data_IF_182778608370
#
_entry.id   IF_182778608370
#
_cell.length_a   1.000
_cell.length_b   1.000
_cell.length_c   1.000
_cell.angle_alpha   90.00
_cell.angle_beta   90.00
_cell.angle_gamma   90.00
#
_symmetry.space_group_name_H-M   'P 1'
#
loop_
_entity.id
_entity.type
_entity.pdbx_description
1 polymer ?
#
# COMPACT_ATOMS: atom_id res chain seq x y z
N UNK A 1 4.91 9.89 7.94
CA UNK A 1 6.22 9.14 7.76
C UNK A 1 6.29 7.72 7.29
N UNK A 2 7.02 7.50 6.39
CA UNK A 2 6.42 6.22 6.14
C UNK A 2 8.07 5.48 6.58
N UNK A 3 8.60 4.78 7.23
CA UNK A 3 9.97 3.74 7.57
C UNK A 3 9.79 2.66 6.90
N UNK A 4 11.10 2.03 6.64
CA UNK A 4 11.26 0.58 6.31
C UNK A 4 12.36 0.24 7.14
N UNK A 5 11.93 -0.71 8.02
CA UNK A 5 13.26 -1.38 8.64
C UNK A 5 13.40 -2.51 9.14
N UNK A 6 14.80 -2.82 8.02
CA UNK A 6 15.51 -4.26 7.59
C UNK A 6 14.27 -5.26 6.94
N UNK A 7 13.69 -4.40 6.04
CA UNK A 7 12.73 -5.67 5.05
C UNK A 7 13.00 -6.49 4.17
N UNK A 8 12.87 -7.78 4.20
CA UNK A 8 13.14 -8.77 3.06
C UNK A 8 11.90 -9.46 2.49
N UNK A 9 11.56 -9.76 1.96
CA UNK A 9 10.27 -10.13 1.07
C UNK A 9 11.05 -11.80 0.20
N UNK A 10 10.24 -12.44 0.30
CA UNK A 10 9.93 -13.49 -0.86
C UNK A 10 8.59 -13.94 -1.16
N UNK A 11 8.85 -14.71 -2.49
CA UNK A 11 8.00 -15.51 -3.06
C UNK A 11 8.39 -17.14 -2.55
N UNK A 12 7.18 -17.70 -2.14
CA UNK A 12 6.94 -18.89 -2.01
C UNK A 12 6.59 -19.60 -3.33
N UNK A 13 7.31 -20.86 -3.69
CA UNK A 13 7.22 -21.50 -4.56
C UNK A 13 7.53 -23.14 -4.55
N UNK A 14 7.12 -23.80 -5.53
CA UNK A 14 7.43 -25.31 -4.98
C UNK A 14 8.57 -25.92 -4.61
N UNK A 15 9.77 -24.98 -5.85
CA UNK A 15 10.76 -25.27 -5.71
C UNK A 15 12.00 -24.36 -4.61
N UNK A 16 11.38 -23.52 -3.84
CA UNK A 16 11.67 -22.91 -2.80
C UNK A 16 11.16 -21.50 -3.27
N UNK A 17 12.16 -20.60 -1.73
CA UNK A 17 11.79 -18.88 -1.53
C UNK A 17 12.35 -18.28 -2.47
N UNK A 18 11.93 -17.78 -3.14
CA UNK A 18 12.66 -16.56 -4.10
C UNK A 18 12.63 -15.33 -3.26
N UNK A 19 14.03 -14.85 -2.63
CA UNK A 19 13.82 -13.90 -2.59
C UNK A 19 13.73 -12.51 -3.46
N UNK A 20 12.81 -11.38 -3.16
CA UNK A 20 12.65 -10.17 -4.02
C UNK A 20 13.00 -8.75 -3.43
N UNK A 21 13.00 -8.74 -2.37
CA UNK A 21 13.37 -7.71 -1.68
C UNK A 21 14.30 -8.31 -0.48
N UNK A 22 15.69 -7.90 0.06
CA UNK A 22 16.98 -8.13 0.95
C UNK A 22 17.27 -7.21 1.62
N UNK A 23 17.07 -7.10 3.28
CA UNK A 23 17.62 -6.35 4.04
C UNK A 23 17.60 -4.64 3.28
N UNK A 24 16.21 -4.19 2.76
CA UNK A 24 16.08 -2.72 2.62
C UNK A 24 15.57 -1.95 3.75
N UNK A 25 16.27 -1.06 3.94
CA UNK A 25 16.43 0.23 4.60
C UNK A 25 16.17 1.86 4.23
N UNK A 26 15.20 2.35 4.21
CA UNK A 26 14.77 3.84 4.69
C UNK A 26 13.86 4.18 5.02
N UNK A 27 13.73 5.40 4.53
CA UNK A 27 12.24 6.59 4.97
C UNK A 27 12.07 7.37 4.22
N UNK A 28 10.80 8.17 4.37
CA UNK A 28 9.94 8.84 3.50
C UNK A 28 9.37 9.72 4.34
N UNK A 29 9.92 10.75 4.48
CA UNK A 29 9.64 12.27 4.79
C UNK A 29 8.19 12.69 4.68
N UNK A 30 7.20 13.23 5.28
CA UNK A 30 6.00 14.05 5.15
C UNK A 30 6.14 15.17 4.02
N UNK A 31 5.65 15.27 2.95
CA UNK A 31 5.68 16.54 1.78
C UNK A 31 6.79 16.06 0.82
N UNK A 32 7.33 14.68 0.78
CA UNK A 32 8.16 14.35 -0.29
C UNK A 32 7.78 13.53 -1.38
N UNK A 33 8.04 13.98 -2.21
CA UNK A 33 8.00 12.95 -3.82
C UNK A 33 9.63 12.01 -3.73
N UNK A 34 9.05 10.01 -3.25
CA UNK A 34 10.24 9.75 -3.45
C UNK A 34 9.60 8.35 -4.63
N UNK A 35 10.86 8.50 -5.49
CA UNK A 35 10.95 7.78 -7.14
C UNK A 35 11.36 6.53 -6.47
N UNK A 36 11.34 5.60 -6.93
CA UNK A 36 11.76 3.83 -7.00
C UNK A 36 11.94 4.26 -8.41
N UNK A 37 13.23 3.36 -8.93
CA UNK A 37 13.71 2.90 -9.90
C UNK A 37 14.56 1.47 -10.38
N UNK A 38 13.97 1.58 -11.40
CA UNK A 38 14.85 -0.20 -11.52
C UNK A 38 14.28 -0.90 -12.67
N UNK A 39 15.14 -1.93 -13.08
CA UNK A 39 14.88 -2.63 -14.23
C UNK A 39 13.42 -3.35 -14.12
N UNK A 40 12.77 -4.05 -15.32
CA UNK A 40 11.78 -4.53 -15.08
C UNK A 40 11.74 -5.84 -14.67
N UNK A 41 10.78 -6.53 -13.43
CA UNK A 41 11.33 -7.39 -12.28
C UNK A 41 12.23 -7.33 -11.43
N UNK A 42 12.66 -6.16 -11.01
CA UNK A 42 13.90 -6.15 -10.17
C UNK A 42 12.86 -6.22 -8.30
N UNK A 43 11.33 -6.11 -8.42
CA UNK A 43 10.94 -6.23 -6.81
C UNK A 43 9.99 -5.27 -6.73
N UNK A 44 10.13 -3.90 -7.76
CA UNK A 44 9.78 -2.42 -7.03
C UNK A 44 7.98 -2.55 -6.91
N UNK A 45 7.20 -3.69 -7.35
CA UNK A 45 5.65 -3.80 -7.63
C UNK A 45 5.79 -4.67 -5.91
N UNK A 46 6.60 -5.82 -5.63
CA UNK A 46 6.72 -6.27 -4.55
C UNK A 46 6.84 -5.54 -3.14
N UNK A 47 7.45 -4.55 -3.55
CA UNK A 47 8.44 -3.14 -2.47
C UNK A 47 7.03 -2.70 -2.47
N UNK A 48 6.03 -1.81 -3.12
CA UNK A 48 5.29 -1.11 -2.78
C UNK A 48 4.10 -2.51 -2.61
N UNK A 49 3.50 -3.42 -2.64
CA UNK A 49 2.76 -3.99 -2.25
C UNK A 49 3.22 -4.48 -0.62
N UNK A 50 4.46 -4.79 -0.02
CA UNK A 50 4.67 -4.84 1.08
C UNK A 50 4.62 -3.13 1.74
N UNK A 51 4.97 -2.19 1.69
CA UNK A 51 4.70 -1.29 1.69
C UNK A 51 3.11 -0.70 2.26
N UNK A 52 2.30 -1.30 1.45
CA UNK A 52 1.04 -0.73 1.42
C UNK A 52 0.14 -2.07 1.83
N UNK A 53 0.52 -3.03 2.87
CA UNK A 53 0.30 -3.73 3.98
C UNK A 53 -0.48 -5.14 2.59
N UNK A 54 -0.10 -5.42 1.25
CA UNK A 54 -0.87 -6.19 0.56
C UNK A 54 0.21 -7.29 0.58
N UNK A 55 0.21 -8.19 1.69
CA UNK A 55 0.98 -9.65 1.25
C UNK A 55 0.48 -10.57 1.61
N UNK A 56 0.10 -11.54 0.59
CA UNK A 56 -0.92 -12.03 0.49
C UNK A 56 -0.35 -13.45 -0.13
N UNK A 57 -0.48 -14.67 0.15
CA UNK A 57 0.45 -15.86 -0.67
C UNK A 57 0.53 -15.81 -2.39
N UNK A 58 1.20 -15.75 -2.63
CA UNK A 58 2.51 -16.44 -2.28
C UNK A 58 3.85 -15.55 -1.85
N UNK A 59 3.54 -14.26 -1.85
CA UNK A 59 4.25 -13.15 -0.93
C UNK A 59 4.38 -13.08 0.55
N UNK A 60 5.39 -13.28 1.06
CA UNK A 60 5.49 -13.53 2.43
C UNK A 60 6.79 -12.17 3.22
N UNK A 61 6.83 -11.66 4.37
CA UNK A 61 7.74 -11.10 4.76
C UNK A 61 8.89 -11.72 5.45
N UNK A 62 10.00 -11.91 5.15
CA UNK A 62 10.77 -13.09 5.62
C UNK A 62 11.10 -11.79 7.05
N UNK A 63 11.67 -10.95 6.97
CA UNK A 63 12.31 -10.20 8.22
C UNK A 63 11.83 -8.75 8.24
N UNK A 64 11.93 -8.17 8.87
CA UNK A 64 11.42 -6.66 9.04
C UNK A 64 10.29 -5.87 9.37
N UNK A 65 9.89 -4.72 8.95
CA UNK A 65 8.74 -4.16 9.09
C UNK A 65 8.61 -2.82 8.55
N UNK A 66 7.36 -2.63 8.31
CA UNK A 66 6.87 -0.52 7.51
C UNK A 66 6.14 -0.46 8.41
N UNK A 67 6.56 0.86 8.82
CA UNK A 67 6.28 1.80 10.12
C UNK A 67 5.41 3.31 9.39
N UNK A 68 4.10 2.84 9.22
CA UNK A 68 3.43 4.26 9.04
C UNK A 68 3.55 5.22 10.14
N UNK A 69 3.63 6.15 10.34
CA UNK A 69 3.07 7.24 11.65
C UNK A 69 3.37 8.74 10.72
N UNK A 70 2.78 9.35 11.88
CA UNK A 70 1.91 10.35 11.46
C UNK A 70 1.48 11.20 12.77
N UNK A 71 0.43 12.58 12.35
CA UNK A 71 -0.55 13.16 12.92
C UNK A 71 -1.87 13.28 12.39
N UNK A 72 -3.01 12.72 13.37
CA UNK A 72 -4.16 12.94 12.58
C UNK A 72 -4.99 13.79 13.47
N UNK A 73 -5.62 14.95 13.04
CA UNK A 73 -6.27 15.89 14.47
C UNK A 73 -5.20 15.84 15.64
N UNK A 74 -4.64 16.87 15.45
CA UNK A 74 -3.83 16.72 16.82
C UNK A 74 -3.35 15.51 17.61
N UNK A 75 -3.17 13.95 17.16
CA UNK A 75 -3.20 13.17 17.55
C UNK A 75 -2.49 12.11 17.16
N UNK A 76 -1.28 12.02 17.25
CA UNK A 76 -0.30 10.54 16.80
C UNK A 76 -0.91 9.56 16.79
N UNK A 77 -0.20 9.18 15.18
CA UNK A 77 -0.58 7.65 15.15
C UNK A 77 0.91 6.82 14.64
N UNK A 78 1.22 5.36 14.53
CA UNK A 78 1.30 4.86 14.59
C UNK A 78 1.23 3.22 14.14
N UNK A 79 1.29 2.44 12.70
CA UNK A 79 0.96 2.18 12.32
C UNK A 79 2.38 0.19 11.95
N UNK A 80 2.23 -0.90 12.06
CA UNK A 80 3.31 -1.29 11.56
C UNK A 80 2.89 -2.29 10.84
N UNK A 81 3.88 -3.12 9.59
CA UNK A 81 2.77 -4.11 8.86
C UNK A 81 2.12 -5.34 9.26
N UNK A 82 1.04 -5.69 9.09
CA UNK A 82 -0.05 -5.95 9.27
C UNK A 82 -1.09 -5.22 10.28
N UNK A 83 -0.82 -3.96 10.16
CA UNK A 83 -1.94 -3.10 10.54
C UNK A 83 -1.99 -1.72 9.79
N UNK A 84 -1.55 -1.73 8.73
CA UNK A 84 -1.36 -0.56 7.91
C UNK A 84 -2.46 -0.77 7.32
N UNK A 85 -3.13 -2.02 6.93
CA UNK A 85 -4.38 -2.09 6.02
C UNK A 85 -5.69 -0.87 6.67
N UNK A 86 -5.73 -0.88 8.42
CA UNK A 86 -6.96 -0.38 9.11
C UNK A 86 -6.51 1.06 8.62
N UNK A 87 -5.71 1.95 8.01
CA UNK A 87 -4.99 3.42 7.20
C UNK A 87 -5.81 3.41 6.38
N UNK A 88 -5.65 2.16 5.35
CA UNK A 88 -6.68 2.23 3.98
C UNK A 88 -8.20 3.74 3.87
N UNK A 89 -7.68 4.27 2.83
CA UNK A 89 -8.62 5.28 2.28
C UNK A 89 -8.48 6.50 3.41
N UNK A 90 -8.52 6.16 4.33
CA UNK A 90 -7.72 7.31 5.63
C UNK A 90 -6.74 7.96 5.20
N UNK A 91 -5.32 7.00 5.36
CA UNK A 91 -4.07 7.73 5.72
C UNK A 91 -3.10 7.12 4.47
N UNK A 92 -3.81 6.52 3.88
CA UNK A 92 -2.72 5.95 2.46
C UNK A 92 -3.61 5.70 1.43
N UNK A 93 -3.46 5.38 0.27
CA UNK A 93 -4.06 4.92 -1.14
C UNK A 93 -2.68 4.33 -2.03
N UNK A 94 -3.54 3.77 -2.65
CA UNK A 94 -2.38 2.78 -3.57
C UNK A 94 -3.32 2.88 -4.84
N UNK A 95 -2.13 3.19 -6.23
CA UNK A 95 -2.85 3.26 -7.43
C UNK A 95 -1.85 2.24 -8.25
N UNK A 96 -2.33 1.39 -8.87
CA UNK A 96 -2.21 0.21 -9.37
C UNK A 96 -1.61 0.16 -10.43
N UNK A 97 -0.14 -0.11 -11.32
CA UNK A 97 -0.18 -0.44 -12.72
C UNK A 97 -1.31 -0.88 -13.20
N UNK A 98 -1.74 0.18 -14.85
CA UNK A 98 -3.17 -0.18 -15.86
C UNK A 98 -4.21 0.09 -14.70
N UNK A 99 -4.90 1.22 -13.71
CA UNK A 99 -5.63 1.32 -13.24
C UNK A 99 -6.88 1.46 -14.02
N UNK A 100 -6.64 1.86 -15.04
CA UNK A 100 -7.84 1.83 -16.09
C UNK A 100 -8.76 -0.06 -16.48
N UNK A 101 -7.86 -1.21 -16.21
CA UNK A 101 -8.32 -2.10 -16.02
C UNK A 101 -8.84 -2.87 -14.60
N UNK A 102 -8.94 -1.88 -13.92
CA UNK A 102 -9.49 -2.22 -12.19
C UNK A 102 -10.84 -1.67 -12.31
N UNK A 103 -11.27 -0.66 -12.97
CA UNK A 103 -12.78 0.03 -13.10
C UNK A 103 -13.70 -1.31 -13.85
N UNK A 104 -14.98 -1.31 -13.19
CA UNK A 104 -15.92 -2.27 -13.73
C UNK A 104 -16.11 -2.03 -14.79
N UNK A 105 -16.23 -2.13 -16.59
CA UNK A 105 -16.64 -1.99 -17.38
C UNK A 105 -18.40 -1.98 -17.19
N UNK A 106 -18.99 -2.56 -16.10
CA UNK A 106 -20.68 -2.93 -16.36
C UNK A 106 -21.50 -1.93 -15.10
N UNK A 107 -20.51 -1.04 -14.64
CA UNK A 107 -20.78 -0.22 -13.39
C UNK A 107 -20.60 1.42 -13.90
N UNK A 108 -21.40 2.42 -13.99
CA UNK A 108 -21.25 3.69 -13.96
C UNK A 108 -19.94 4.33 -13.05
N UNK A 109 -19.30 5.12 -14.19
CA UNK A 109 -18.35 5.08 -13.30
C UNK A 109 -18.68 6.72 -11.91
N UNK A 110 -19.82 7.01 -11.95
CA UNK A 110 -20.53 7.66 -10.61
C UNK A 110 -20.36 6.53 -9.81
N UNK A 111 -21.01 5.99 -9.50
CA UNK A 111 -21.01 4.65 -8.27
C UNK A 111 -19.75 3.87 -8.19
N UNK A 112 -19.10 3.77 -8.81
CA UNK A 112 -17.53 3.79 -8.33
C UNK A 112 -16.67 4.70 -7.84
N UNK A 113 -16.59 6.28 -7.96
CA UNK A 113 -16.09 7.31 -7.54
C UNK A 113 -17.18 7.56 -6.45
N UNK A 114 -18.80 7.24 -5.82
CA UNK A 114 -18.62 7.19 -5.12
C UNK A 114 -18.33 5.84 -3.88
N UNK A 115 -18.13 4.88 -4.62
CA UNK A 115 -17.46 3.43 -3.55
C UNK A 115 -16.41 4.13 -3.18
N UNK A 116 -15.64 5.06 -3.51
CA UNK A 116 -13.86 5.38 -3.10
C UNK A 116 -14.23 6.73 -2.18
N UNK A 117 -15.70 7.00 -1.29
CA UNK A 117 -15.18 8.31 -0.58
C UNK A 117 -15.78 7.13 0.72
N UNK A 118 -15.41 7.14 1.72
CA UNK A 118 -15.23 6.69 3.20
C UNK A 118 -17.32 6.95 3.27
N UNK A 119 -17.56 6.12 3.85
CA UNK A 119 -19.07 6.03 4.35
C UNK A 119 -19.56 7.09 5.00
N UNK A 120 -18.34 7.56 5.90
CA UNK A 120 -19.13 8.81 6.72
C UNK A 120 -19.42 9.84 5.95
N UNK A 121 -18.62 10.25 4.91
CA UNK A 121 -19.16 10.97 4.03
C UNK A 121 -19.97 11.01 3.06
N UNK A 122 -20.85 9.74 2.54
CA UNK A 122 -21.58 9.75 1.10
C UNK A 122 -23.18 10.09 2.09
N UNK A 123 -23.13 10.40 3.32
CA UNK A 123 -24.34 11.49 3.70
C UNK A 123 -24.66 12.64 2.59
N UNK A 124 -23.65 13.16 2.49
CA UNK A 124 -24.11 14.66 1.95
C UNK A 124 -23.85 14.59 -0.02
N UNK A 125 -23.89 14.10 -0.23
CA UNK A 125 -24.53 13.85 -2.14
C UNK A 125 -25.34 13.17 -2.32
N UNK A 126 -26.47 12.42 -1.54
CA UNK A 126 -27.51 11.57 -2.13
C UNK A 126 -28.49 12.37 -2.07
N UNK A 127 -28.63 13.88 -1.94
CA UNK A 127 -30.09 14.70 -2.09
C UNK A 127 -29.94 16.00 -3.22
N UNK A 128 -29.54 15.51 -4.53
CA UNK A 128 -29.45 15.98 -5.47
C UNK A 128 -29.73 15.56 -7.01
#
# INVERSE_FOLDING_TARGET
MLKIDHLSTSYKTIDGNVRVVNDLDFEIYDNEIFGIAGESGCGKTTLLKALYDIVEFPLEIDSGRVILSGEKNGKPFSYESGEIRKTWWNNISYVPQAAQSVLNPITRLKYQFLDSIPRQDRKSETEE
#
